data_IF_034815412647
#
_entry.id   IF_034815412647
#
_cell.length_a   1.000
_cell.length_b   1.000
_cell.length_c   1.000
_cell.angle_alpha   90.00
_cell.angle_beta   90.00
_cell.angle_gamma   90.00
#
_symmetry.space_group_name_H-M   'P 1'
#
loop_
_entity.id
_entity.type
_entity.pdbx_description
1 polymer ?
#
# COMPACT_ATOMS: atom_id res chain seq x y z
N UNK A 1 -30.21 14.47 -0.28
CA UNK A 1 -28.73 12.75 -0.21
C UNK A 1 -28.06 12.91 -1.88
N UNK A 2 -28.88 12.72 -2.64
CA UNK A 2 -28.55 12.23 -4.52
C UNK A 2 -27.84 13.17 -5.38
N UNK A 3 -27.65 14.56 -4.37
CA UNK A 3 -27.29 15.63 -5.59
C UNK A 3 -26.02 15.00 -5.65
N UNK A 4 -25.03 14.53 -4.96
CA UNK A 4 -23.26 14.49 -5.08
C UNK A 4 -23.12 13.21 -5.39
N UNK A 5 -24.18 11.99 -5.21
CA UNK A 5 -24.11 10.89 -5.81
C UNK A 5 -23.63 11.37 -7.66
N UNK A 6 -22.54 10.49 -7.84
CA UNK A 6 -21.58 10.13 -9.54
C UNK A 6 -22.91 9.06 -9.99
N UNK A 7 -22.93 8.79 -11.42
CA UNK A 7 -23.88 8.27 -12.33
C UNK A 7 -23.11 7.56 -13.41
N UNK A 8 -23.25 6.60 -13.79
CA UNK A 8 -22.96 5.71 -14.41
C UNK A 8 -23.03 6.42 -16.06
N UNK A 9 -22.73 5.05 -17.31
CA UNK A 9 -22.54 5.71 -18.65
C UNK A 9 -24.21 5.74 -18.68
N UNK A 10 -25.07 4.86 -18.68
CA UNK A 10 -25.96 4.67 -18.69
C UNK A 10 -26.86 5.72 -17.46
N UNK A 11 -26.33 6.56 -17.10
CA UNK A 11 -27.19 7.48 -16.62
C UNK A 11 -27.78 7.40 -15.08
N UNK A 12 -27.18 6.12 -14.96
CA UNK A 12 -28.14 5.69 -13.03
C UNK A 12 -27.90 6.03 -12.20
N UNK A 13 -27.99 6.12 -10.66
CA UNK A 13 -26.81 6.59 -9.80
C UNK A 13 -26.38 5.48 -9.31
N UNK A 14 -24.78 5.86 -9.23
CA UNK A 14 -23.69 4.08 -8.75
C UNK A 14 -24.22 4.45 -7.40
N UNK A 15 -24.47 3.29 -7.08
CA UNK A 15 -24.56 2.77 -5.71
C UNK A 15 -24.03 1.93 -5.14
N UNK A 16 -23.44 1.55 -4.12
CA UNK A 16 -22.06 0.78 -4.03
C UNK A 16 -22.50 0.10 -3.00
N UNK A 17 -22.72 -1.37 -2.89
CA UNK A 17 -22.73 -2.45 -1.29
C UNK A 17 -21.75 -2.93 -0.84
N UNK A 18 -21.62 -2.80 0.52
CA UNK A 18 -20.63 -3.65 1.02
C UNK A 18 -20.95 -5.13 1.08
N UNK A 19 -19.87 -6.15 1.12
CA UNK A 19 -19.81 -7.14 1.27
C UNK A 19 -19.51 -7.73 1.85
N UNK A 20 -19.61 -9.06 2.90
CA UNK A 20 -19.41 -9.74 3.69
C UNK A 20 -18.01 -10.26 3.38
N UNK A 21 -16.81 -10.65 4.41
CA UNK A 21 -15.87 -11.00 3.83
C UNK A 21 -15.71 -12.96 4.03
N UNK A 22 -16.67 -13.33 4.62
CA UNK A 22 -16.67 -14.29 5.39
C UNK A 22 -17.72 -15.26 3.98
N UNK A 23 -18.54 -14.59 3.62
CA UNK A 23 -19.53 -15.15 2.65
C UNK A 23 -19.61 -14.67 1.30
N UNK A 24 -18.28 -13.80 1.01
CA UNK A 24 -18.61 -12.64 -0.53
C UNK A 24 -20.17 -12.95 -0.63
N UNK A 25 -20.98 -12.43 -0.33
CA UNK A 25 -22.04 -12.02 -0.13
C UNK A 25 -22.06 -10.80 0.16
N UNK A 26 -23.37 -10.31 -0.86
CA UNK A 26 -23.79 -8.88 -0.15
C UNK A 26 -24.38 -8.48 1.11
N UNK A 27 -23.86 -7.71 2.07
CA UNK A 27 -23.76 -7.71 3.20
C UNK A 27 -25.16 -6.83 3.53
N UNK A 28 -26.64 -7.55 3.48
CA UNK A 28 -27.70 -7.51 3.66
C UNK A 28 -28.11 -5.97 5.01
N UNK A 29 -26.91 -6.50 6.06
CA UNK A 29 -27.47 -6.14 7.02
C UNK A 29 -26.73 -4.32 7.28
N UNK A 30 -25.52 -4.31 6.14
CA UNK A 30 -25.26 -2.84 6.35
C UNK A 30 -25.65 -2.16 4.92
N UNK A 31 -25.69 -0.74 5.24
CA UNK A 31 -26.45 0.33 4.61
C UNK A 31 -25.84 0.43 3.10
N UNK A 32 -26.12 0.75 2.04
CA UNK A 32 -25.72 0.70 0.65
C UNK A 32 -25.44 2.01 0.97
N UNK A 33 -24.27 2.93 -0.02
CA UNK A 33 -23.88 4.07 0.16
C UNK A 33 -22.95 4.55 -1.35
N UNK A 34 -23.00 5.58 -1.68
CA UNK A 34 -22.98 6.32 -3.11
C UNK A 34 -21.61 6.67 -3.55
N UNK A 35 -21.43 6.49 -4.70
CA UNK A 35 -20.24 7.14 -4.78
C UNK A 35 -20.20 8.36 -4.75
N UNK A 36 -19.51 9.37 -4.84
CA UNK A 36 -19.42 10.78 -4.45
C UNK A 36 -18.72 11.46 -6.03
N UNK A 37 -19.60 12.51 -6.45
CA UNK A 37 -19.40 13.25 -7.57
C UNK A 37 -17.61 13.93 -7.34
N UNK A 38 -16.86 13.44 -8.34
CA UNK A 38 -15.52 14.05 -8.77
C UNK A 38 -15.52 15.76 -7.80
N UNK A 39 -16.17 16.61 -8.53
CA UNK A 39 -16.29 18.05 -7.80
C UNK A 39 -16.77 17.97 -6.36
N UNK A 40 -17.19 16.86 -5.92
CA UNK A 40 -17.69 17.57 -4.61
C UNK A 40 -16.60 16.64 -3.78
N UNK A 41 -15.79 15.69 -4.03
CA UNK A 41 -14.86 15.34 -3.47
C UNK A 41 -13.09 16.07 -3.47
N UNK A 42 -13.01 16.05 -4.67
CA UNK A 42 -11.99 18.11 -4.80
C UNK A 42 -12.63 18.99 -4.20
N UNK A 43 -13.53 19.42 -4.12
CA UNK A 43 -13.79 20.15 -3.06
C UNK A 43 -13.81 19.97 -1.51
N UNK A 44 -14.10 18.90 -1.38
CA UNK A 44 -13.52 18.34 0.09
C UNK A 44 -12.00 18.23 0.83
N UNK A 45 -11.31 17.38 -0.43
CA UNK A 45 -9.91 17.47 -0.52
C UNK A 45 -9.12 19.03 -0.30
N UNK A 46 -9.66 19.93 -0.80
CA UNK A 46 -9.23 21.65 -1.04
C UNK A 46 -9.87 22.10 0.62
N UNK A 47 -10.39 21.34 0.90
CA UNK A 47 -10.57 22.05 2.43
C UNK A 47 -10.10 21.55 3.51
N UNK A 48 -9.62 20.50 3.19
CA UNK A 48 -8.61 19.11 4.21
C UNK A 48 -7.18 19.97 3.67
N UNK A 49 -6.97 20.19 2.74
CA UNK A 49 -5.54 20.99 2.63
C UNK A 49 -5.50 22.52 3.14
N UNK A 50 -6.28 23.24 3.08
CA UNK A 50 -6.57 24.42 3.72
C UNK A 50 -6.42 24.22 5.10
N UNK A 51 -7.63 23.18 5.81
CA UNK A 51 -7.58 22.96 6.92
C UNK A 51 -6.49 22.75 7.59
N UNK A 52 -5.77 21.66 7.25
CA UNK A 52 -4.34 21.67 7.21
C UNK A 52 -3.28 22.46 7.38
N UNK A 53 -3.25 23.26 6.31
CA UNK A 53 -1.90 24.91 6.51
C UNK A 53 -2.36 25.09 7.28
N UNK A 54 -3.72 25.74 7.28
CA UNK A 54 -3.77 26.92 8.65
C UNK A 54 -3.45 26.23 10.06
N UNK A 55 -3.56 25.16 10.45
CA UNK A 55 -2.68 24.20 11.83
C UNK A 55 -1.77 24.31 11.49
N UNK A 56 -0.75 24.49 10.49
CA UNK A 56 0.50 24.21 10.07
C UNK A 56 0.74 22.51 10.41
N UNK A 57 -0.05 21.89 10.09
CA UNK A 57 0.74 20.09 10.19
C UNK A 57 1.16 19.76 9.00
N UNK A 58 2.55 18.74 9.61
CA UNK A 58 3.39 18.60 9.12
C UNK A 58 3.48 17.92 7.27
N UNK A 59 1.92 17.37 7.35
CA UNK A 59 1.55 16.54 6.02
C UNK A 59 -0.09 15.98 5.93
N UNK A 60 -0.12 15.57 4.43
CA UNK A 60 -1.57 15.20 4.57
C UNK A 60 -2.10 13.35 3.73
N UNK A 61 -2.85 12.86 4.40
CA UNK A 61 -2.66 11.51 3.97
C UNK A 61 -4.07 10.83 3.42
N UNK A 62 -3.92 10.97 1.90
CA UNK A 62 -5.33 11.03 1.17
C UNK A 62 -5.49 9.94 0.86
N UNK A 63 -6.58 8.83 1.45
CA UNK A 63 -7.13 7.70 0.94
C UNK A 63 -7.53 7.24 -0.40
N UNK A 64 -7.84 7.91 -1.02
CA UNK A 64 -8.49 7.59 -2.09
C UNK A 64 -8.09 8.50 -3.76
N UNK A 65 -7.39 9.73 -3.32
CA UNK A 65 -6.40 10.52 -4.33
C UNK A 65 -5.26 9.68 -4.43
N UNK A 66 -4.69 9.38 -5.66
CA UNK A 66 -3.49 8.92 -6.03
C UNK A 66 -3.77 7.08 -6.10
N UNK A 67 -4.98 6.75 -5.84
CA UNK A 67 -5.67 5.45 -6.36
C UNK A 67 -6.50 5.35 -7.38
N UNK A 68 -8.14 5.60 -7.11
CA UNK A 68 -9.90 6.16 -7.23
C UNK A 68 -9.24 7.30 -8.30
N UNK A 69 -10.24 6.98 -9.23
CA UNK A 69 -10.22 7.68 -11.01
C UNK A 69 -11.81 7.50 -11.23
N UNK A 70 -12.84 7.92 -10.09
CA UNK A 70 -13.84 7.61 -9.96
C UNK A 70 -14.45 8.91 -10.78
N UNK A 71 -15.01 8.09 -12.06
CA UNK A 71 -16.04 9.52 -13.16
C UNK A 71 -17.53 8.98 -13.25
N UNK A 72 -17.96 10.64 -13.52
CA UNK A 72 -19.50 10.71 -13.27
C UNK A 72 -19.80 11.34 -14.41
N UNK A 73 -20.95 10.58 -15.03
CA UNK A 73 -21.25 10.78 -16.47
C UNK A 73 -22.99 11.30 -16.22
N UNK A 74 -23.12 12.53 -15.34
CA UNK A 74 -24.26 13.61 -15.17
C UNK A 74 -24.26 14.06 -16.31
N UNK A 75 -25.42 14.03 -17.33
CA UNK A 75 -25.67 14.89 -18.38
C UNK A 75 -25.24 16.49 -18.94
N UNK A 76 -25.14 17.07 -17.40
CA UNK A 76 -24.60 18.65 -17.28
C UNK A 76 -23.35 19.16 -16.86
N UNK A 77 -22.69 17.85 -16.26
CA UNK A 77 -21.49 17.85 -15.37
C UNK A 77 -20.27 16.62 -15.35
N UNK A 78 -20.18 16.14 -16.74
CA UNK A 78 -19.81 15.10 -17.05
C UNK A 78 -18.38 14.99 -17.00
N UNK A 79 -17.57 13.86 -16.06
CA UNK A 79 -16.27 14.37 -15.69
C UNK A 79 -15.68 13.10 -16.24
N UNK A 80 -14.74 12.60 -17.08
CA UNK A 80 -14.23 11.61 -17.32
C UNK A 80 -13.14 11.13 -16.00
N UNK A 81 -12.51 10.07 -16.33
CA UNK A 81 -11.70 9.17 -15.75
C UNK A 81 -10.13 10.33 -16.16
N UNK A 82 -9.96 10.82 -16.82
CA UNK A 82 -9.23 11.75 -17.09
C UNK A 82 -8.85 13.30 -16.61
N UNK A 83 -10.10 13.54 -16.68
CA UNK A 83 -10.77 14.72 -16.00
C UNK A 83 -10.39 14.57 -14.28
N UNK A 84 -10.94 13.40 -13.52
CA UNK A 84 -10.60 13.00 -12.31
C UNK A 84 -9.07 13.21 -12.44
N UNK A 85 -8.62 13.04 -12.99
CA UNK A 85 -7.02 12.66 -12.97
C UNK A 85 -6.29 14.30 -12.88
N UNK A 86 -6.32 14.68 -13.49
CA UNK A 86 -6.67 16.33 -13.83
C UNK A 86 -6.56 16.63 -12.66
N UNK A 87 -7.80 16.47 -11.93
CA UNK A 87 -8.25 17.28 -10.84
C UNK A 87 -6.94 16.49 -9.49
N UNK A 88 -7.21 15.29 -9.21
CA UNK A 88 -6.19 14.82 -8.15
C UNK A 88 -4.74 15.48 -8.57
N UNK A 89 -4.18 15.35 -10.15
CA UNK A 89 -2.95 16.07 -9.70
C UNK A 89 -3.08 17.34 -9.25
N UNK A 90 -3.91 18.35 -9.42
CA UNK A 90 -3.88 19.56 -8.67
C UNK A 90 -4.12 19.22 -7.38
N UNK A 91 -4.92 19.10 -6.77
CA UNK A 91 -4.95 18.62 -5.62
C UNK A 91 -3.57 18.28 -4.66
N UNK A 92 -3.32 17.54 -5.28
CA UNK A 92 -1.75 16.97 -4.79
C UNK A 92 -0.60 17.79 -4.86
N UNK A 93 -0.41 18.62 -6.16
CA UNK A 93 -0.07 20.09 -6.59
C UNK A 93 0.01 20.98 -4.96
N UNK A 94 -1.00 21.26 -5.61
CA UNK A 94 -1.88 21.89 -4.08
C UNK A 94 -1.37 21.83 -2.72
N UNK A 95 -1.17 20.40 -2.44
CA UNK A 95 -1.11 20.13 -0.99
C UNK A 95 0.61 20.06 -0.66
N UNK A 96 1.79 19.89 -2.17
CA UNK A 96 3.03 20.29 -1.74
C UNK A 96 3.47 21.40 -2.18
N UNK A 97 2.47 22.74 -2.86
CA UNK A 97 2.71 24.36 -2.65
C UNK A 97 2.42 24.63 -1.18
N UNK A 98 1.43 24.13 -0.69
CA UNK A 98 1.52 24.31 0.93
C UNK A 98 2.36 24.10 2.03
N UNK A 99 3.50 23.34 1.13
CA UNK A 99 4.33 23.11 2.22
C UNK A 99 3.95 21.19 2.80
N UNK A 100 3.25 20.89 2.62
CA UNK A 100 2.42 19.48 3.38
C UNK A 100 3.28 18.32 2.77
N UNK A 101 3.61 17.58 3.44
CA UNK A 101 3.79 15.77 3.21
C UNK A 101 3.17 15.53 2.47
N UNK A 102 3.20 14.59 1.18
CA UNK A 102 2.05 13.50 0.96
C UNK A 102 2.07 12.20 1.22
N UNK A 103 1.22 11.99 1.96
CA UNK A 103 0.98 10.19 1.97
C UNK A 103 -0.43 10.14 0.93
N UNK A 104 -0.12 8.60 -0.01
CA UNK A 104 -1.31 8.19 -0.97
C UNK A 104 -1.43 6.73 -0.78
N UNK A 105 -2.49 6.45 -0.69
CA UNK A 105 -2.61 4.95 -0.63
C UNK A 105 -2.40 4.39 -2.24
N UNK A 106 -1.53 2.63 -2.06
CA UNK A 106 -1.79 2.02 -3.53
C UNK A 106 -0.68 2.24 -4.52
N UNK A 107 -0.49 3.99 -4.68
CA UNK A 107 0.14 5.02 -5.50
C UNK A 107 0.00 4.47 -6.97
N UNK A 108 -1.03 5.24 -7.86
CA UNK A 108 -0.80 5.45 -9.07
C UNK A 108 0.24 5.80 -9.98
N UNK A 109 0.92 6.17 -10.69
CA UNK A 109 1.96 6.24 -11.35
C UNK A 109 2.21 8.39 -11.89
N UNK A 110 0.68 8.74 -11.69
CA UNK A 110 0.68 10.25 -11.50
C UNK A 110 0.80 10.86 -10.79
N UNK A 111 0.39 10.26 -9.35
CA UNK A 111 0.77 10.68 -8.25
C UNK A 111 1.91 10.37 -7.85
N UNK A 112 2.37 9.39 -8.48
CA UNK A 112 4.04 9.43 -8.05
C UNK A 112 4.81 10.85 -7.23
N UNK A 113 4.97 11.93 -8.29
CA UNK A 113 5.64 12.57 -8.36
C UNK A 113 5.31 13.78 -6.95
N UNK A 114 4.12 13.94 -6.80
CA UNK A 114 4.21 14.34 -5.81
C UNK A 114 3.77 13.34 -3.96
N UNK A 115 3.76 12.30 -4.34
CA UNK A 115 4.21 11.60 -2.58
C UNK A 115 4.92 11.53 -2.40
N UNK A 116 5.63 11.63 -1.21
CA UNK A 116 6.35 11.62 0.24
C UNK A 116 6.10 9.82 0.69
N UNK A 117 5.40 9.07 0.84
CA UNK A 117 5.43 7.90 1.02
C UNK A 117 3.79 7.16 0.66
N UNK A 118 3.93 6.16 -0.18
CA UNK A 118 3.01 4.89 -0.81
C UNK A 118 2.80 3.90 0.67
N UNK A 119 1.35 4.30 1.05
CA UNK A 119 1.17 2.81 1.78
C UNK A 119 0.48 1.63 1.47
N UNK A 120 0.18 0.88 1.87
CA UNK A 120 -0.43 -0.30 0.79
C UNK A 120 -0.40 -0.32 -0.47
N UNK A 121 0.99 -0.61 -0.76
CA UNK A 121 1.52 -0.77 -2.45
C UNK A 121 0.90 -2.12 -2.26
N UNK A 122 0.10 -2.81 -3.33
CA UNK A 122 -0.18 -4.04 -3.93
C UNK A 122 1.50 -4.64 -3.91
N UNK A 123 2.45 -5.55 -3.45
CA UNK A 123 3.48 -6.01 -3.62
C UNK A 123 3.24 -7.29 -4.54
N UNK A 124 2.29 -7.76 -4.12
CA UNK A 124 2.76 -9.28 -5.24
C UNK A 124 1.18 -9.16 -6.18
N UNK A 125 0.71 -8.98 -6.83
CA UNK A 125 -0.39 -8.49 -7.94
C UNK A 125 -1.56 -9.20 -7.43
N UNK A 126 -2.05 -9.59 -8.30
CA UNK A 126 -3.48 -10.44 -7.65
C UNK A 126 -2.81 -11.81 -8.34
N UNK A 127 -3.24 -13.26 -7.38
CA UNK A 127 -2.54 -14.78 -7.77
C UNK A 127 -4.27 -15.24 -8.68
N UNK A 128 -3.69 -14.82 -9.73
CA UNK A 128 -4.46 -16.05 -10.69
C UNK A 128 -3.59 -17.15 -10.94
N UNK A 129 -4.90 -18.73 -11.30
CA UNK A 129 -4.24 -19.62 -11.46
C UNK A 129 -3.50 -20.02 -12.65
N UNK A 130 -3.26 -19.21 -13.52
CA UNK A 130 -2.85 -19.05 -14.96
C UNK A 130 -1.54 -18.37 -14.63
N UNK A 131 -1.07 -17.44 -14.02
CA UNK A 131 -0.02 -17.05 -13.58
C UNK A 131 1.89 -17.73 -13.11
N UNK A 132 2.96 -18.20 -14.06
CA UNK A 132 3.55 -18.55 -13.96
C UNK A 132 4.67 -18.06 -12.84
N UNK A 133 4.62 -16.98 -12.21
CA UNK A 133 5.61 -16.30 -11.50
C UNK A 133 4.96 -14.70 -11.25
N UNK A 134 5.60 -13.72 -10.18
CA UNK A 134 5.27 -12.58 -10.08
C UNK A 134 7.03 -11.93 -10.25
N UNK A 135 6.71 -10.60 -10.96
CA UNK A 135 7.89 -10.08 -10.93
C UNK A 135 7.56 -8.55 -10.25
N UNK A 136 8.65 -8.03 -9.03
CA UNK A 136 8.47 -6.61 -8.81
C UNK A 136 8.63 -5.77 -9.77
N UNK A 137 7.94 -5.58 -11.01
CA UNK A 137 8.22 -4.51 -11.68
C UNK A 137 7.75 -2.98 -11.53
N UNK A 138 7.26 -2.64 -10.55
CA UNK A 138 7.05 -1.61 -10.45
C UNK A 138 7.44 -1.02 -9.15
N UNK A 139 8.17 -2.06 -8.30
CA UNK A 139 9.22 -1.47 -7.28
C UNK A 139 10.69 -1.12 -7.70
N UNK A 140 10.66 -2.29 -8.82
CA UNK A 140 12.03 -2.13 -9.19
C UNK A 140 12.11 -0.75 -10.01
N UNK A 141 11.05 0.01 -11.10
CA UNK A 141 11.08 1.05 -11.26
C UNK A 141 11.24 1.87 -10.41
N UNK A 142 10.84 2.00 -9.20
CA UNK A 142 10.59 2.72 -8.68
C UNK A 142 11.23 3.27 -6.86
N UNK A 143 12.12 2.04 -6.49
CA UNK A 143 12.90 1.91 -5.25
C UNK A 143 13.94 2.51 -5.56
N UNK A 144 14.43 3.23 -4.80
CA UNK A 144 15.55 4.52 -4.39
C UNK A 144 15.13 5.89 -4.66
N UNK A 145 13.95 6.50 -5.50
CA UNK A 145 13.26 7.18 -5.70
C UNK A 145 11.71 7.43 -4.83
N UNK A 146 11.38 6.53 -4.55
CA UNK A 146 9.84 6.93 -3.42
C UNK A 146 9.82 5.90 -2.39
N UNK A 147 9.47 5.92 -1.33
CA UNK A 147 9.02 5.24 0.14
C UNK A 147 7.48 4.73 -0.04
N UNK A 148 7.89 2.80 -0.15
CA UNK A 148 6.46 2.89 -0.15
C UNK A 148 6.45 1.64 0.91
N UNK A 149 5.31 1.24 1.20
CA UNK A 149 5.01 -0.08 2.19
C UNK A 149 3.92 -0.95 1.38
N UNK A 150 4.67 -2.34 1.95
CA UNK A 150 2.97 -3.43 1.69
C UNK A 150 1.62 -3.12 2.68
N UNK A 151 0.45 -3.55 2.93
CA UNK A 151 -0.29 -3.89 3.90
C UNK A 151 -0.08 -3.95 5.04
N UNK A 152 -0.85 -3.14 6.28
CA UNK A 152 -0.18 -4.14 7.32
C UNK A 152 -0.10 -5.42 7.87
N UNK A 153 1.32 -5.34 8.12
CA UNK A 153 1.56 -6.51 8.46
C UNK A 153 0.75 -7.57 9.71
N UNK A 154 0.35 -7.22 10.79
CA UNK A 154 -0.36 -7.41 11.42
C UNK A 154 -2.10 -7.66 11.14
N UNK A 155 -2.26 -7.28 10.19
CA UNK A 155 -3.51 -7.45 9.43
C UNK A 155 -3.61 -8.56 8.52
N UNK A 156 -2.76 -9.12 7.61
CA UNK A 156 -2.61 -10.00 6.88
C UNK A 156 -2.70 -11.51 7.33
N UNK A 157 -3.19 -12.42 6.90
CA UNK A 157 -3.08 -13.84 7.02
C UNK A 157 -1.83 -14.54 7.17
N UNK A 158 -0.60 -13.88 6.46
CA UNK A 158 0.73 -14.21 7.01
C UNK A 158 1.75 -13.26 7.03
N UNK A 159 1.79 -13.26 8.55
CA UNK A 159 2.49 -11.60 8.45
C UNK A 159 3.96 -12.10 8.30
N UNK A 160 4.39 -13.04 7.83
CA UNK A 160 6.02 -14.12 7.75
C UNK A 160 6.22 -13.77 5.90
N UNK A 161 5.02 -13.86 4.94
CA UNK A 161 5.20 -13.89 3.86
C UNK A 161 5.26 -11.91 3.51
N UNK A 162 4.12 -11.28 4.09
CA UNK A 162 4.58 -10.18 4.20
C UNK A 162 5.68 -9.41 4.48
N UNK A 163 6.96 -9.85 5.29
CA UNK A 163 7.62 -9.10 6.06
C UNK A 163 8.63 -9.81 4.82
N UNK A 164 8.56 -10.92 4.21
CA UNK A 164 9.63 -11.57 3.21
C UNK A 164 9.50 -10.74 1.90
N UNK A 165 8.27 -10.38 0.90
CA UNK A 165 7.55 -9.65 0.53
C UNK A 165 7.93 -8.25 0.61
N UNK A 166 8.24 -7.50 1.78
CA UNK A 166 8.88 -6.65 2.03
C UNK A 166 10.14 -6.37 2.27
N UNK A 167 10.67 -7.45 2.22
CA UNK A 167 12.32 -7.36 2.34
C UNK A 167 12.75 -7.52 0.54
N UNK A 168 11.86 -9.01 -0.11
CA UNK A 168 12.22 -8.76 -1.68
C UNK A 168 12.14 -7.80 -2.43
N UNK A 169 11.20 -6.84 -2.08
CA UNK A 169 10.57 -5.28 -3.00
C UNK A 169 11.54 -4.50 -2.35
N UNK A 170 11.61 -4.28 -1.41
CA UNK A 170 12.28 -3.05 -1.09
C UNK A 170 11.28 -1.82 -0.41
N UNK A 171 10.03 -2.55 0.21
CA UNK A 171 9.48 -2.35 0.81
C UNK A 171 9.06 -1.66 2.65
N UNK A 172 9.29 -0.66 2.58
CA UNK A 172 8.80 -0.65 4.33
C UNK A 172 8.08 -1.17 5.36
N UNK A 173 7.96 -1.73 6.78
CA UNK A 173 7.12 -2.37 7.35
C UNK A 173 6.03 -1.37 7.21
N UNK A 174 4.71 -2.01 7.36
CA UNK A 174 3.37 -1.11 7.85
C UNK A 174 2.66 -1.63 8.93
N UNK A 175 2.01 -1.51 9.69
CA UNK A 175 1.23 -1.52 11.12
C UNK A 175 0.22 -1.08 11.52
N UNK A 176 -1.04 -1.79 11.92
CA UNK A 176 -1.84 -0.67 12.32
C UNK A 176 -2.59 -1.16 13.74
N UNK A 177 -2.72 -0.27 14.83
CA UNK A 177 -2.77 -0.62 15.71
C UNK A 177 -3.66 0.29 16.51
N UNK A 178 -4.53 -0.49 17.40
CA UNK A 178 -5.50 -0.05 18.83
C UNK A 178 -5.32 -0.35 19.68
N UNK A 179 -5.55 0.57 20.75
CA UNK A 179 -5.41 0.64 22.65
C UNK A 179 -6.28 -0.48 22.97
N UNK A 180 -7.60 -0.26 22.37
CA UNK A 180 -8.29 -1.57 22.94
C UNK A 180 -8.27 -2.93 22.85
N UNK A 181 -8.87 -3.97 23.46
CA UNK A 181 -9.42 -4.81 22.80
C UNK A 181 -9.34 -5.41 21.85
N UNK A 182 -9.34 -6.06 20.66
CA UNK A 182 -10.26 -5.95 19.17
C UNK A 182 -11.45 -7.02 19.76
N UNK A 183 -12.05 -7.38 20.60
CA UNK A 183 -13.27 -8.06 20.65
C UNK A 183 -14.23 -6.88 20.34
N UNK A 184 -13.91 -5.24 20.89
CA UNK A 184 -14.70 -4.55 20.65
C UNK A 184 -15.19 -4.40 19.21
N UNK A 185 -15.03 -4.86 18.89
CA UNK A 185 -15.12 -4.78 16.87
C UNK A 185 -15.57 -5.76 16.39
N UNK A 186 -15.66 -6.97 17.38
CA UNK A 186 -16.71 -7.96 16.78
C UNK A 186 -17.90 -7.56 16.64
N UNK A 187 -18.55 -8.23 15.81
CA UNK A 187 -19.94 -7.92 15.02
C UNK A 187 -20.36 -6.41 14.92
N UNK A 188 -18.88 -5.61 13.91
CA UNK A 188 -19.22 -4.46 13.80
C UNK A 188 -17.91 -4.60 12.50
N UNK A 189 -18.90 -3.29 11.69
CA UNK A 189 -18.43 -3.15 10.59
C UNK A 189 -16.62 -2.68 10.02
N UNK A 190 -16.00 -2.71 11.73
CA UNK A 190 -14.36 -2.65 11.75
C UNK A 190 -13.43 -3.82 12.32
N UNK A 191 -14.23 -5.08 11.96
CA UNK A 191 -13.64 -6.34 11.84
C UNK A 191 -12.60 -7.12 11.62
N UNK A 192 -12.36 -5.95 10.19
CA UNK A 192 -10.74 -6.19 9.46
C UNK A 192 -9.82 -6.25 10.44
N UNK A 193 -9.96 -5.22 11.50
CA UNK A 193 -9.12 -5.02 12.02
C UNK A 193 -8.48 -6.04 13.29
N UNK A 194 -8.96 -7.44 12.73
CA UNK A 194 -9.04 -8.25 13.90
C UNK A 194 -7.30 -8.64 14.95
N UNK A 195 -6.15 -7.89 14.23
CA UNK A 195 -5.10 -8.09 14.88
C UNK A 195 -4.25 -6.60 15.14
N UNK A 196 -5.36 -5.61 15.53
CA UNK A 196 -4.74 -4.47 15.59
C UNK A 196 -4.44 -4.05 16.87
N UNK A 197 -4.59 -5.08 18.17
CA UNK A 197 -4.41 -4.80 19.47
C UNK A 197 -2.62 -4.35 19.65
N UNK A 198 -2.70 -2.90 20.45
CA UNK A 198 -0.98 -2.92 20.37
C UNK A 198 -0.08 -3.71 21.35
N UNK A 199 -1.14 -3.99 22.56
CA UNK A 199 -0.15 -4.75 23.69
C UNK A 199 0.05 -6.25 23.07
N UNK A 200 -0.69 -6.95 22.64
CA UNK A 200 -0.65 -7.93 22.13
C UNK A 200 0.27 -8.21 20.94
N UNK A 201 0.61 -6.99 19.98
CA UNK A 201 1.77 -7.38 19.05
C UNK A 201 3.34 -6.28 19.28
N UNK A 202 3.23 -5.35 20.40
CA UNK A 202 4.35 -4.62 20.64
C UNK A 202 5.63 -5.62 20.57
N UNK A 203 5.66 -6.57 21.21
CA UNK A 203 7.39 -6.97 21.46
C UNK A 203 7.83 -7.66 20.02
N UNK A 204 7.14 -8.19 19.50
CA UNK A 204 6.93 -8.95 17.77
C UNK A 204 7.50 -7.69 16.75
N UNK A 205 6.52 -6.77 16.60
CA UNK A 205 6.60 -5.59 16.33
C UNK A 205 7.90 -5.36 16.26
N UNK A 206 8.12 -4.70 17.44
CA UNK A 206 9.62 -3.47 18.04
C UNK A 206 10.84 -4.81 17.61
N UNK A 207 10.87 -6.49 17.58
CA UNK A 207 11.47 -7.27 17.11
C UNK A 207 12.12 -7.35 15.60
N UNK A 208 10.56 -7.80 15.24
CA UNK A 208 10.88 -7.30 13.64
C UNK A 208 11.32 -6.45 12.96
N UNK A 209 10.83 -4.92 13.61
CA UNK A 209 11.08 -3.43 13.12
C UNK A 209 12.81 -3.01 13.54
N UNK A 210 13.48 -3.75 14.38
CA UNK A 210 14.65 -3.88 14.74
C UNK A 210 15.59 -4.05 13.94
N UNK A 211 15.17 -5.76 13.75
CA UNK A 211 16.08 -6.58 12.72
C UNK A 211 16.21 -5.73 11.41
N UNK A 212 14.88 -5.57 11.06
CA UNK A 212 14.62 -5.14 9.46
C UNK A 212 15.10 -4.07 9.27
N UNK A 213 15.54 -2.97 10.23
CA UNK A 213 16.15 -1.90 10.07
C UNK A 213 17.57 -1.90 10.30
N UNK A 214 18.07 -2.77 10.57
CA UNK A 214 19.49 -3.31 10.77
C UNK A 214 20.14 -3.79 9.57
N UNK A 215 19.49 -5.23 9.43
CA UNK A 215 19.58 -5.70 8.23
C UNK A 215 19.16 -4.64 6.56
N UNK A 216 18.53 -4.57 6.31
CA UNK A 216 18.13 -3.36 5.29
C UNK A 216 18.89 -2.25 5.25
N UNK A 217 19.74 -1.84 6.16
CA UNK A 217 20.24 -0.58 6.77
C UNK A 217 20.83 -0.07 5.46
N UNK A 218 20.77 1.47 4.63
CA UNK A 218 21.15 2.22 3.56
C UNK A 218 20.72 1.30 2.33
N UNK A 219 19.46 0.71 2.53
CA UNK A 219 19.35 0.02 1.01
C UNK A 219 17.95 0.76 0.56
N UNK A 220 16.97 1.78 1.15
CA UNK A 220 16.14 2.65 0.87
C UNK A 220 15.87 3.17 -0.12
N UNK A 221 17.44 4.04 -0.40
CA UNK A 221 17.46 5.28 -1.34
C UNK A 221 18.23 4.41 -2.15
N UNK A 222 18.83 3.15 -2.71
CA UNK A 222 19.23 2.42 -3.94
C UNK A 222 18.38 2.20 -4.25
N UNK A 223 18.53 2.04 -5.90
CA UNK A 223 17.62 1.53 -7.31
C UNK A 223 17.98 0.00 -7.15
N UNK A 224 17.08 -0.71 -6.95
CA UNK A 224 17.16 -2.09 -7.80
C UNK A 224 17.88 -2.20 -9.05
N UNK A 225 18.50 -2.69 -9.60
CA UNK A 225 18.87 -3.05 -10.63
C UNK A 225 18.71 -4.64 -11.28
N UNK A 226 18.40 -5.55 -10.42
CA UNK A 226 18.41 -7.09 -10.86
C UNK A 226 17.43 -7.39 -9.48
N UNK A 227 16.42 -8.35 -10.51
CA UNK A 227 15.85 -9.57 -9.66
C UNK A 227 15.96 -10.63 -10.28
N UNK A 228 16.08 -11.82 -9.34
CA UNK A 228 16.28 -12.96 -10.00
C UNK A 228 15.45 -13.71 -9.02
N UNK A 229 14.69 -14.88 -9.52
CA UNK A 229 14.11 -16.22 -9.15
C UNK A 229 14.86 -17.26 -9.40
N UNK A 230 15.62 -17.67 -8.03
CA UNK A 230 16.18 -18.64 -8.50
C UNK A 230 15.76 -20.06 -8.33
N UNK A 231 15.03 -20.37 -7.45
CA UNK A 231 13.97 -21.18 -7.69
C UNK A 231 12.21 -20.99 -7.43
N UNK A 232 11.72 -21.66 -7.01
CA UNK A 232 9.61 -21.56 -7.16
C UNK A 232 9.75 -20.61 -6.20
N UNK A 233 10.38 -21.22 -5.00
CA UNK A 233 10.57 -20.32 -3.29
C UNK A 233 11.61 -19.61 -2.67
N UNK A 234 12.65 -19.67 -4.11
CA UNK A 234 14.11 -18.54 -3.63
C UNK A 234 13.72 -17.60 -4.70
N UNK A 235 14.02 -16.32 -4.10
CA UNK A 235 14.91 -15.06 -5.01
C UNK A 235 16.04 -14.14 -4.50
N UNK A 236 16.34 -13.09 -5.67
CA UNK A 236 17.24 -12.52 -5.01
C UNK A 236 17.08 -11.38 -5.70
N UNK A 237 17.21 -10.26 -4.80
CA UNK A 237 16.88 -8.77 -5.11
C UNK A 237 18.31 -7.87 -5.10
N UNK A 238 18.90 -7.53 -5.64
CA UNK A 238 20.42 -6.96 -6.27
C UNK A 238 20.30 -5.58 -6.27
N UNK A 239 20.54 -4.60 -5.44
CA UNK A 239 21.00 -3.05 -5.54
C UNK A 239 22.30 -2.36 -5.81
N UNK A 240 22.22 -1.61 -6.47
CA UNK A 240 23.36 -0.80 -7.29
C UNK A 240 24.22 -0.78 -6.48
N UNK A 241 24.14 -0.59 -4.98
CA UNK A 241 25.51 -0.70 -4.78
C UNK A 241 26.41 -2.18 -4.42
N UNK A 242 25.15 -2.91 -5.17
CA UNK A 242 26.12 -4.67 -4.51
C UNK A 242 25.50 -5.33 -4.10
N UNK A 243 24.84 -4.90 -3.07
CA UNK A 243 24.22 -5.86 -1.66
C UNK A 243 22.93 -6.41 -2.58
N UNK A 244 22.86 -7.80 -1.81
CA UNK A 244 21.93 -8.89 -2.48
C UNK A 244 21.17 -9.39 -1.37
N UNK A 245 20.10 -9.09 -1.50
CA UNK A 245 18.67 -9.72 -0.26
C UNK A 245 18.34 -10.74 -0.94
N UNK A 246 19.06 -11.76 -0.61
CA UNK A 246 18.23 -13.27 -0.63
C UNK A 246 16.77 -13.62 0.42
N UNK A 247 15.97 -13.95 -0.54
CA UNK A 247 14.62 -14.41 -0.04
C UNK A 247 14.33 -15.97 0.19
N UNK A 248 13.59 -16.47 1.21
CA UNK A 248 13.42 -17.87 0.80
C UNK A 248 11.89 -18.01 1.66
N UNK A 249 10.76 -18.02 0.44
CA UNK A 249 9.65 -18.57 1.68
C UNK A 249 9.26 -20.40 1.44
N UNK A 250 10.15 -20.88 1.27
CA UNK A 250 10.07 -22.62 1.63
C UNK A 250 10.10 -22.71 3.17
N UNK A 251 9.68 -23.73 3.32
CA UNK A 251 9.75 -24.47 4.78
C UNK A 251 11.06 -25.55 5.10
N UNK A 252 11.75 -25.56 4.11
CA UNK A 252 13.29 -25.46 4.29
C UNK A 252 14.26 -24.58 4.02
N UNK A 253 15.59 -25.02 4.44
CA UNK A 253 16.39 -23.87 4.62
C UNK A 253 17.08 -24.00 2.91
N UNK A 254 17.58 -23.01 2.23
CA UNK A 254 18.27 -22.98 1.03
C UNK A 254 19.76 -23.00 0.80
N UNK A 255 20.16 -23.52 0.77
CA UNK A 255 21.83 -23.39 0.92
C UNK A 255 22.56 -23.90 -1.10
N UNK A 256 23.37 -22.91 -1.48
CA UNK A 256 24.20 -22.98 -2.19
C UNK A 256 25.22 -22.00 -2.35
N UNK A 257 26.41 -22.62 -2.09
CA UNK A 257 27.62 -22.37 -1.96
C UNK A 257 27.90 -22.21 -0.56
N UNK A 258 28.49 -20.50 -0.48
CA UNK A 258 28.75 -20.00 0.46
C UNK A 258 27.41 -19.13 1.29
N UNK A 259 26.17 -19.32 0.24
CA UNK A 259 25.11 -18.81 0.99
C UNK A 259 23.81 -19.64 1.62
N UNK A 260 23.46 -19.26 3.02
CA UNK A 260 22.55 -20.17 3.08
C UNK A 260 21.69 -19.09 3.65
N UNK A 261 19.88 -19.19 3.52
CA UNK A 261 18.98 -18.76 3.65
C UNK A 261 18.06 -19.52 4.46
N UNK A 262 18.17 -19.32 5.91
CA UNK A 262 16.55 -20.07 6.56
C UNK A 262 15.35 -20.34 6.00
N UNK A 263 14.99 -21.48 6.47
CA UNK A 263 13.09 -21.75 6.08
C UNK A 263 12.30 -20.40 6.38
N UNK A 264 11.96 -19.76 5.80
CA UNK A 264 10.44 -18.71 5.90
C UNK A 264 11.63 -17.16 6.16
N UNK A 265 12.61 -16.89 5.68
CA UNK A 265 13.95 -16.48 6.68
C UNK A 265 14.57 -15.06 4.75
N UNK A 266 14.97 -14.54 5.19
CA UNK A 266 15.82 -13.49 4.61
C UNK A 266 17.15 -12.94 5.19
N UNK A 267 18.14 -13.11 3.88
CA UNK A 267 19.51 -12.79 4.38
C UNK A 267 19.98 -11.63 3.05
N UNK A 268 20.27 -10.64 4.15
CA UNK A 268 20.66 -9.76 3.75
C UNK A 268 22.84 -9.39 3.23
N UNK A 269 23.18 -10.09 2.09
CA UNK A 269 24.49 -10.22 1.41
C UNK A 269 25.25 -9.01 0.98
N UNK A 270 26.38 -8.38 1.87
CA UNK A 270 26.88 -7.23 1.55
C UNK A 270 28.24 -7.41 0.84
N UNK A 271 28.35 -6.90 -0.28
CA UNK A 271 30.15 -7.52 -0.64
C UNK A 271 30.93 -6.81 -0.32
N UNK A 272 31.57 -6.96 0.94
CA UNK A 272 32.60 -6.43 1.50
C UNK A 272 33.63 -5.65 0.52
N UNK A 273 33.22 -4.77 -0.38
CA UNK A 273 34.51 -3.83 -0.90
C UNK A 273 35.92 -3.97 -0.99
N UNK A 274 36.76 -4.69 -0.51
CA UNK A 274 38.22 -4.50 -0.50
C UNK A 274 38.90 -3.25 -1.15
#
# INVERSE_FOLDING_TARGET
>A
PLSDAARTTTKAIIKLYPYDIVTYRQADWMNPYYLVKPAYANRCAANLVNGLKDRKAAGVAFRDIGNLLSADYHNSTLTTREQVKAMNIQTLRDAVNAGLKVIIKEGNTYALPYADLITDMNLSGNSYALLDGKVPFYQIAIHGLKNYTGDAINLVGDCQTMLLECAEYGAGLNFTFMDTDTKVLQDSVFSCYTSANYSAWKDETFAMITRYQKDMTGLNRQSIVDHERITDKVSVTTYADGTKVYVNYSGTDYTAGAVTVPARDYLVDREVKQ
#
